data_IF_626192894818
#
_entry.id   IF_626192894818
#
_cell.length_a   1.000
_cell.length_b   1.000
_cell.length_c   1.000
_cell.angle_alpha   90.00
_cell.angle_beta   90.00
_cell.angle_gamma   90.00
#
_symmetry.space_group_name_H-M   'P 1'
#
loop_
_entity.id
_entity.type
_entity.pdbx_description
1 polymer ?
#
# COMPACT_ATOMS: atom_id res chain seq x y z
N UNK A 1 -4.59 24.14 3.03
CA UNK A 1 -4.63 22.61 3.18
C UNK A 1 -6.18 22.00 2.98
N UNK A 2 -7.13 22.44 3.07
CA UNK A 2 -8.40 21.54 2.37
C UNK A 2 -8.40 21.14 1.23
N UNK A 3 -8.17 22.21 0.62
CA UNK A 3 -7.78 21.83 -1.55
C UNK A 3 -6.74 20.27 -1.44
N UNK A 4 -5.66 20.34 -0.30
CA UNK A 4 -4.77 19.63 -0.44
C UNK A 4 -5.38 18.02 0.06
N UNK A 5 -6.31 17.81 0.94
CA UNK A 5 -7.28 16.94 1.23
C UNK A 5 -8.34 16.36 0.28
N UNK A 6 -8.84 17.39 -0.44
CA UNK A 6 -9.50 17.22 -1.73
C UNK A 6 -8.91 16.63 -2.74
N UNK A 7 -7.86 17.02 -3.13
CA UNK A 7 -6.75 16.55 -4.22
C UNK A 7 -5.84 15.29 -3.67
N UNK A 8 -5.49 15.26 -2.78
CA UNK A 8 -5.29 13.88 -2.23
C UNK A 8 -6.13 12.77 -2.18
N UNK A 9 -7.75 12.66 -1.84
CA UNK A 9 -8.44 12.13 -2.14
C UNK A 9 -9.44 11.59 -3.32
N UNK A 10 -8.78 12.91 -4.32
CA UNK A 10 -9.26 12.30 -5.74
C UNK A 10 -7.99 11.58 -5.91
N UNK A 11 -6.46 11.67 -5.80
CA UNK A 11 -5.44 10.80 -6.23
C UNK A 11 -5.64 9.57 -5.95
N UNK A 12 -5.82 9.27 -4.66
CA UNK A 12 -6.13 7.89 -3.93
C UNK A 12 -7.57 7.28 -4.61
N UNK A 13 -8.73 8.05 -5.12
CA UNK A 13 -9.47 7.41 -5.81
C UNK A 13 -9.18 7.03 -6.97
N UNK A 14 -8.41 7.72 -7.68
CA UNK A 14 -7.43 6.78 -9.30
C UNK A 14 -6.62 5.57 -8.85
N UNK A 15 -6.58 5.26 -7.98
CA UNK A 15 -6.12 3.78 -7.68
C UNK A 15 -7.18 2.68 -8.17
N UNK A 16 -8.14 3.41 -7.19
CA UNK A 16 -9.34 2.57 -7.21
C UNK A 16 -10.04 2.24 -9.17
N UNK A 17 -9.99 3.55 -9.70
CA UNK A 17 -10.28 3.33 -11.56
C UNK A 17 -9.37 2.34 -12.15
N UNK A 18 -7.89 2.15 -11.86
CA UNK A 18 -6.83 1.36 -12.66
C UNK A 18 -7.43 0.17 -12.12
N UNK A 19 -7.26 -0.11 -10.74
CA UNK A 19 -6.88 -2.08 -10.44
C UNK A 19 -8.25 -2.23 -9.69
N UNK A 20 -9.05 -3.33 -9.75
CA UNK A 20 -9.64 -3.98 -9.02
C UNK A 20 -8.87 -3.89 -7.17
N UNK A 21 -7.45 -4.06 -7.07
CA UNK A 21 -6.80 -4.48 -6.05
C UNK A 21 -6.70 -3.21 -5.33
N UNK A 22 -6.69 -1.99 -6.13
CA UNK A 22 -7.00 -0.67 -5.53
C UNK A 22 -7.76 -0.32 -4.48
N UNK A 23 -8.84 -0.97 -3.99
CA UNK A 23 -9.45 -1.41 -3.21
C UNK A 23 -8.95 -1.30 -1.97
N UNK A 24 -7.99 -2.35 -2.00
CA UNK A 24 -7.14 -2.76 -0.99
C UNK A 24 -6.05 -1.68 -0.49
N UNK A 25 -5.52 -1.13 -1.11
CA UNK A 25 -4.33 -0.48 -1.01
C UNK A 25 -5.07 0.88 -0.10
N UNK A 26 -6.47 1.28 -0.82
CA UNK A 26 -7.10 2.54 -0.47
C UNK A 26 -7.35 2.41 0.78
N UNK A 27 -7.72 1.09 1.32
CA UNK A 27 -8.34 0.76 3.00
C UNK A 27 -7.03 0.73 3.92
N UNK A 28 -6.23 0.38 3.35
CA UNK A 28 -4.55 0.37 4.10
C UNK A 28 -4.37 1.58 4.12
N UNK A 29 -4.59 2.82 3.33
CA UNK A 29 -4.03 3.78 3.33
C UNK A 29 -4.71 4.48 4.55
N UNK A 30 -6.35 3.90 4.41
CA UNK A 30 -7.02 4.99 5.49
C UNK A 30 -6.92 4.37 6.93
N UNK A 31 -6.81 3.10 6.76
CA UNK A 31 -6.01 3.18 8.15
C UNK A 31 -4.83 3.85 8.83
N UNK A 32 -3.66 3.49 7.34
CA UNK A 32 -2.02 4.67 8.40
C UNK A 32 -2.28 5.88 8.61
N UNK A 33 -3.40 5.96 7.59
CA UNK A 33 -3.90 7.92 7.84
C UNK A 33 -4.70 8.26 9.36
N UNK A 34 -5.78 7.28 9.45
CA UNK A 34 -6.51 7.38 10.78
C UNK A 34 -5.76 7.07 11.90
N UNK A 35 -4.45 6.08 12.01
CA UNK A 35 -3.63 6.20 12.85
C UNK A 35 -2.65 7.11 13.07
N UNK A 36 -2.56 7.98 11.96
CA UNK A 36 -1.38 9.12 12.17
C UNK A 36 -1.77 10.02 12.96
N UNK A 37 -0.82 10.37 14.16
CA UNK A 37 -1.37 11.94 15.20
C UNK A 37 -1.06 13.17 14.40
N UNK A 38 -0.51 13.24 12.90
CA UNK A 38 -0.50 14.38 12.65
C UNK A 38 -1.57 15.56 12.06
N UNK A 39 -2.24 14.37 11.73
CA UNK A 39 -3.80 15.03 11.37
C UNK A 39 -4.72 15.41 12.46
N UNK A 40 -5.44 16.44 12.51
CA UNK A 40 -6.31 16.45 13.63
C UNK A 40 -7.49 16.25 13.37
N UNK A 41 -8.44 15.34 14.04
CA UNK A 41 -10.08 15.07 13.79
C UNK A 41 -10.34 15.57 12.59
N UNK A 42 -10.57 16.38 12.87
CA UNK A 42 -11.40 17.48 11.24
C UNK A 42 -11.06 17.22 9.86
N UNK A 43 -9.57 16.93 9.97
CA UNK A 43 -9.19 17.00 8.50
C UNK A 43 -8.98 15.14 8.36
N UNK A 44 -9.06 14.51 9.37
CA UNK A 44 -9.32 12.85 8.99
C UNK A 44 -10.44 13.03 8.15
N UNK A 45 -11.64 13.34 9.09
CA UNK A 45 -12.99 12.79 8.94
C UNK A 45 -13.50 13.72 7.47
N UNK A 46 -13.22 14.84 7.29
CA UNK A 46 -12.80 15.83 5.89
C UNK A 46 -12.81 14.56 4.95
N UNK A 47 -11.28 14.05 4.75
CA UNK A 47 -10.50 12.96 4.09
C UNK A 47 -11.66 11.92 3.66
N UNK A 48 -11.54 10.99 5.05
CA UNK A 48 -12.39 10.25 4.87
C UNK A 48 -13.91 10.31 4.17
N UNK A 49 -14.86 11.41 4.45
CA UNK A 49 -16.00 11.77 3.89
C UNK A 49 -15.83 11.90 2.27
N UNK A 50 -14.82 12.41 1.96
CA UNK A 50 -14.24 12.35 0.60
C UNK A 50 -13.96 11.50 -0.36
N UNK A 51 -13.86 10.71 0.55
CA UNK A 51 -13.38 9.56 -0.06
C UNK A 51 -14.28 8.72 -0.42
N UNK A 52 -15.45 8.35 0.82
CA UNK A 52 -16.45 7.64 0.55
C UNK A 52 -17.26 8.33 -0.57
N UNK A 53 -17.45 9.29 -0.98
CA UNK A 53 -18.28 10.01 -1.48
C UNK A 53 -17.84 9.94 -2.91
N UNK A 54 -16.33 9.90 -2.99
CA UNK A 54 -15.45 9.36 -4.20
C UNK A 54 -16.02 7.79 -4.82
N UNK A 55 -16.00 6.73 -3.45
CA UNK A 55 -16.04 5.63 -3.65
C UNK A 55 -17.99 4.90 -4.21
N UNK A 56 -18.38 5.77 -3.52
CA UNK A 56 -20.22 5.92 -3.97
C UNK A 56 -20.24 6.61 -5.28
N UNK A 57 -19.56 7.43 -5.63
CA UNK A 57 -19.59 7.84 -7.20
C UNK A 57 -19.20 6.82 -8.30
N UNK A 58 -18.44 6.45 -7.73
CA UNK A 58 -18.07 5.55 -8.73
C UNK A 58 -18.71 4.28 -9.27
N UNK A 59 -19.39 3.66 -7.72
CA UNK A 59 -20.25 2.47 -7.39
C UNK A 59 -21.55 2.79 -8.20
N UNK A 60 -22.04 3.90 -8.19
CA UNK A 60 -23.16 4.57 -8.89
C UNK A 60 -22.93 4.54 -10.38
N UNK A 61 -21.39 5.27 -10.89
CA UNK A 61 -21.22 5.26 -12.69
C UNK A 61 -21.51 3.58 -12.70
N UNK A 62 -20.99 2.59 -12.11
CA UNK A 62 -20.81 1.23 -12.90
C UNK A 62 -22.30 0.92 -12.25
N UNK A 63 -23.13 1.03 -11.64
CA UNK A 63 -24.62 0.22 -11.93
C UNK A 63 -25.47 0.54 -12.89
N UNK A 64 -25.08 2.47 -13.13
CA UNK A 64 -25.91 2.76 -14.44
C UNK A 64 -25.13 2.70 -16.08
N UNK A 65 -24.27 1.88 -15.62
CA UNK A 65 -23.29 1.53 -17.19
C UNK A 65 -23.43 0.06 -17.06
N UNK A 66 -24.64 -0.63 -16.49
CA UNK A 66 -24.11 -1.69 -16.58
C UNK A 66 -23.05 -2.71 -16.45
N UNK A 67 -22.14 -1.76 -16.02
CA UNK A 67 -20.51 -2.82 -16.31
C UNK A 67 -20.43 -3.78 -14.94
N UNK A 68 -19.66 -4.49 -14.90
CA UNK A 68 -19.84 -5.07 -13.54
C UNK A 68 -18.53 -4.19 -13.08
N UNK A 69 -18.80 -4.27 -11.71
CA UNK A 69 -16.99 -3.72 -10.68
C UNK A 69 -16.12 -4.18 -10.81
N UNK A 70 -16.42 -5.31 -10.43
CA UNK A 70 -15.48 -6.56 -10.76
C UNK A 70 -15.20 -7.24 -11.69
N UNK A 71 -14.17 -7.30 -12.91
CA UNK A 71 -13.69 -8.14 -14.02
C UNK A 71 -14.02 -9.51 -13.33
N UNK A 72 -14.97 -10.52 -13.78
CA UNK A 72 -14.90 -11.52 -13.67
C UNK A 72 -14.17 -12.77 -14.48
N UNK A 73 -12.99 -11.83 -15.57
CA UNK A 73 -11.93 -12.53 -15.65
C UNK A 73 -10.69 -12.84 -14.67
N UNK A 74 -10.94 -11.73 -13.75
CA UNK A 74 -10.46 -12.50 -12.73
C UNK A 74 -11.03 -13.42 -11.52
N UNK A 75 -9.50 -14.65 -11.02
CA UNK A 75 -9.71 -15.61 -10.93
C UNK A 75 -10.47 -15.95 -9.31
N UNK A 76 -11.52 -15.85 -9.04
CA UNK A 76 -12.53 -15.38 -7.88
C UNK A 76 -11.55 -16.29 -6.77
N UNK A 77 -11.81 -14.67 -5.73
CA UNK A 77 -11.20 -15.93 -4.63
C UNK A 77 -12.52 -16.50 -4.15
N UNK A 78 -12.25 -17.84 -4.09
CA UNK A 78 -13.69 -18.93 -3.67
C UNK A 78 -13.46 -19.04 -1.93
N UNK A 79 -14.07 -18.58 -1.45
CA UNK A 79 -14.51 -18.60 0.13
C UNK A 79 -14.36 -19.94 0.78
N UNK A 80 -14.95 -21.32 -0.07
CA UNK A 80 -15.07 -22.28 0.23
C UNK A 80 -13.51 -22.86 0.01
N UNK A 81 -12.66 -22.46 -0.89
CA UNK A 81 -11.58 -22.85 -0.43
C UNK A 81 -10.74 -22.27 0.28
N UNK A 82 -10.79 -21.45 0.81
CA UNK A 82 -10.08 -20.38 1.81
C UNK A 82 -10.70 -21.54 3.14
N UNK A 83 -11.82 -21.69 3.24
CA UNK A 83 -12.38 -22.76 4.49
C UNK A 83 -11.63 -24.24 4.84
N UNK A 84 -11.23 -24.59 3.36
CA UNK A 84 -10.72 -25.90 2.94
C UNK A 84 -9.56 -26.19 3.32
N UNK A 85 -8.85 -24.89 3.28
CA UNK A 85 -7.39 -25.02 3.25
C UNK A 85 -6.51 -25.93 4.64
N UNK A 86 -6.17 -26.84 4.08
CA UNK A 86 -5.18 -27.66 5.35
C UNK A 86 -4.08 -26.94 5.62
N UNK A 87 -3.83 -26.57 6.96
CA UNK A 87 -2.24 -26.26 7.20
C UNK A 87 -1.00 -26.37 6.56
N UNK A 88 -1.38 -27.99 6.29
CA UNK A 88 -0.02 -28.13 5.12
C UNK A 88 0.13 -27.48 4.01
N UNK A 89 -1.05 -27.43 3.56
CA UNK A 89 -1.03 -26.72 1.85
C UNK A 89 -0.74 -24.98 2.49
N UNK A 90 -1.16 -24.53 3.45
CA UNK A 90 -0.52 -22.86 3.55
C UNK A 90 0.69 -23.32 4.13
N UNK A 91 1.60 -23.91 4.30
CA UNK A 91 3.15 -24.10 4.66
C UNK A 91 3.51 -24.54 3.62
N UNK A 92 3.70 -25.35 2.28
CA UNK A 92 3.75 -25.37 1.22
C UNK A 92 3.82 -24.18 0.27
N UNK A 93 2.71 -23.47 0.52
CA UNK A 93 2.67 -22.06 -0.14
C UNK A 93 3.48 -21.14 -0.02
N UNK A 94 3.65 -20.98 1.19
CA UNK A 94 4.74 -20.22 2.41
C UNK A 94 5.99 -20.20 1.93
N UNK A 95 6.17 -21.41 1.90
CA UNK A 95 7.63 -22.05 1.31
C UNK A 95 8.31 -21.43 0.36
N UNK A 96 7.16 -21.37 -0.64
CA UNK A 96 6.96 -20.70 -1.93
C UNK A 96 7.28 -18.99 -2.13
N UNK A 97 6.06 -18.91 -1.47
CA UNK A 97 5.71 -17.20 -1.69
C UNK A 97 7.20 -16.49 -0.83
N UNK A 98 7.47 -16.76 0.33
CA UNK A 98 8.57 -16.37 0.93
C UNK A 98 9.24 -15.96 0.25
N UNK A 99 10.48 -17.00 -0.20
CA UNK A 99 11.60 -16.95 -1.41
C UNK A 99 11.24 -16.17 -2.31
N UNK A 100 10.64 -16.26 -3.26
CA UNK A 100 10.10 -15.19 -3.83
C UNK A 100 10.18 -13.65 -3.83
N UNK A 101 9.37 -13.64 -2.65
CA UNK A 101 8.85 -11.99 -2.24
C UNK A 101 10.45 -11.71 -1.68
N UNK A 102 11.38 -12.13 -1.00
CA UNK A 102 12.11 -11.77 -0.88
C UNK A 102 13.45 -11.26 -1.89
N UNK A 103 13.57 -12.28 -2.53
CA UNK A 103 14.42 -11.82 -4.04
C UNK A 103 13.40 -10.95 -4.54
N UNK A 104 12.20 -10.69 -5.09
CA UNK A 104 11.98 -9.43 -5.43
C UNK A 104 12.18 -7.97 -4.98
N UNK A 105 11.93 -7.69 -3.56
CA UNK A 105 12.58 -7.25 -2.85
C UNK A 105 13.79 -6.76 -2.74
N UNK A 106 14.65 -7.82 -2.38
CA UNK A 106 16.13 -7.30 -2.55
C UNK A 106 16.96 -6.81 -3.96
N UNK A 107 15.85 -7.14 -5.12
CA UNK A 107 16.42 -6.72 -6.54
C UNK A 107 15.86 -5.22 -6.76
N UNK A 108 14.99 -5.12 -5.99
CA UNK A 108 14.52 -3.22 -6.09
C UNK A 108 15.23 -2.78 -5.20
N UNK A 109 15.81 -1.53 -6.31
CA UNK A 109 16.90 -0.74 -6.05
C UNK A 109 16.42 0.26 -5.37
N UNK A 110 14.90 1.17 -5.18
CA UNK A 110 14.12 2.09 -4.74
C UNK A 110 13.62 1.40 -3.43
N UNK A 111 13.41 -0.01 -3.27
CA UNK A 111 12.90 -0.31 -2.01
C UNK A 111 14.17 -0.34 -0.94
N UNK A 112 15.65 -1.11 -1.46
CA UNK A 112 16.68 -1.15 -0.24
C UNK A 112 17.17 0.26 -0.43
N UNK A 113 16.96 1.34 -0.99
CA UNK A 113 17.69 2.52 -0.34
C UNK A 113 16.33 3.51 0.08
N UNK A 114 14.58 3.31 0.30
CA UNK A 114 14.04 3.69 1.17
C UNK A 114 14.56 2.57 2.10
N UNK A 115 14.30 1.62 2.52
CA UNK A 115 14.89 0.84 3.33
C UNK A 115 15.83 1.01 4.53
N UNK A 116 17.34 1.70 3.87
CA UNK A 116 18.44 2.18 4.59
C UNK A 116 18.25 3.88 5.32
N UNK A 117 17.64 3.89 4.34
CA UNK A 117 17.28 5.59 4.98
C UNK A 117 15.96 5.33 5.85
N UNK A 118 15.12 4.40 6.06
CA UNK A 118 14.59 4.17 7.31
C UNK A 118 14.77 3.92 8.60
N UNK A 119 15.55 2.95 8.34
CA UNK A 119 16.05 2.78 9.56
C UNK A 119 17.30 3.68 10.04
N UNK A 120 17.93 4.26 9.01
CA UNK A 120 18.70 5.35 9.47
C UNK A 120 17.67 6.64 10.02
N UNK A 121 16.53 6.85 9.63
CA UNK A 121 15.41 7.69 10.22
C UNK A 121 14.93 7.04 11.77
N UNK A 122 15.08 6.03 12.27
CA UNK A 122 14.66 5.49 13.03
C UNK A 122 16.27 5.37 14.03
N UNK A 123 17.07 5.05 13.53
CA UNK A 123 18.68 5.57 14.71
C UNK A 123 18.80 6.64 14.94
N UNK A 124 18.57 7.65 14.05
CA UNK A 124 18.72 9.06 14.74
C UNK A 124 17.29 9.78 15.12
N UNK A 125 16.00 8.90 15.39
CA UNK A 125 14.91 9.15 16.03
C UNK A 125 14.12 10.61 14.86
N UNK A 126 14.78 10.29 13.51
CA UNK A 126 13.97 11.65 12.86
C UNK A 126 12.60 10.92 12.59
N UNK A 127 11.46 12.13 12.54
CA UNK A 127 10.28 12.19 12.20
C UNK A 127 9.73 10.70 12.34
N UNK A 128 10.05 9.98 13.46
CA UNK A 128 9.22 8.92 14.16
C UNK A 128 7.58 8.30 13.66
N UNK A 129 6.83 9.42 13.50
CA UNK A 129 5.42 9.31 13.36
C UNK A 129 5.25 8.93 12.24
N UNK A 130 6.21 9.92 10.76
CA UNK A 130 6.54 9.37 9.71
C UNK A 130 6.69 8.15 9.45
N UNK A 131 7.83 7.79 10.04
CA UNK A 131 8.32 6.47 9.80
C UNK A 131 7.64 5.29 10.54
N UNK A 132 6.65 5.14 11.55
CA UNK A 132 5.89 4.86 11.87
C UNK A 132 4.49 4.50 10.93
N UNK A 133 4.21 5.39 10.16
CA UNK A 133 3.15 5.14 9.62
C UNK A 133 3.75 4.14 7.68
N UNK A 134 4.91 4.50 7.40
CA UNK A 134 5.88 3.72 6.40
C UNK A 134 5.76 2.40 6.76
N UNK A 135 5.79 2.27 8.14
CA UNK A 135 5.95 0.32 8.93
C UNK A 135 5.36 0.36 8.63
N UNK A 136 4.17 0.38 9.04
CA UNK A 136 2.52 0.23 8.99
C UNK A 136 1.84 -0.15 8.15
N UNK A 137 2.53 0.89 6.71
CA UNK A 137 2.02 0.58 5.64
C UNK A 137 2.32 -0.66 5.04
N UNK A 138 3.58 -0.80 4.95
CA UNK A 138 4.49 -1.98 4.57
C UNK A 138 4.14 -3.42 4.88
N UNK A 139 3.94 -3.40 6.60
CA UNK A 139 3.31 -4.51 7.41
C UNK A 139 2.13 -4.77 6.33
N UNK A 140 0.95 -4.14 6.18
CA UNK A 140 -0.29 -3.86 6.03
C UNK A 140 -0.59 -4.40 4.71
N UNK A 141 0.57 -3.88 3.49
CA UNK A 141 0.53 -4.47 2.71
C UNK A 141 1.49 -5.64 2.15
N UNK A 142 2.04 -5.95 2.96
CA UNK A 142 2.94 -7.02 3.20
C UNK A 142 1.62 -8.95 3.60
N UNK A 143 0.97 -7.86 4.56
CA UNK A 143 -0.17 -9.37 4.68
C UNK A 143 -0.60 -9.65 3.69
N UNK A 144 -1.23 -8.06 3.15
CA UNK A 144 -2.06 -8.45 1.90
C UNK A 144 -1.43 -8.72 0.80
N UNK A 145 -0.51 -8.85 0.48
CA UNK A 145 -0.06 -9.74 -0.76
C UNK A 145 0.28 -11.13 0.00
N UNK A 146 1.06 -11.40 0.98
CA UNK A 146 0.51 -12.90 1.34
C UNK A 146 -0.87 -13.47 1.59
N UNK A 147 -1.74 -12.84 2.20
CA UNK A 147 -3.23 -13.01 2.08
C UNK A 147 -3.61 -13.72 0.33
N UNK A 148 -3.55 -12.53 -0.37
CA UNK A 148 -3.64 -12.86 -2.09
C UNK A 148 -2.89 -13.87 -2.66
N UNK A 149 -1.75 -14.44 -2.55
CA UNK A 149 -1.17 -15.59 -2.93
C UNK A 149 -1.72 -16.75 -2.09
N UNK A 150 -2.04 -16.87 -0.82
CA UNK A 150 -2.53 -18.04 -0.18
C UNK A 150 -3.86 -18.46 -0.75
N UNK A 151 -4.77 -17.53 -0.86
CA UNK A 151 -6.41 -17.54 -1.31
C UNK A 151 -6.29 -17.61 -2.71
N UNK A 152 -5.15 -17.58 -3.52
CA UNK A 152 -5.56 -17.85 -4.80
C UNK A 152 -5.56 -19.25 -4.96
N UNK A 153 -6.53 -19.84 -5.70
CA UNK A 153 -6.58 -21.39 -6.52
C UNK A 153 -6.25 -21.24 -7.71
N UNK A 154 -4.81 -21.11 -8.32
CA UNK A 154 -3.48 -20.90 -8.99
C UNK A 154 -2.66 -21.59 -8.69
N UNK A 155 -2.06 -22.09 -9.57
CA UNK A 155 -0.62 -22.55 -9.83
C UNK A 155 0.33 -21.44 -9.13
N UNK A 156 0.69 -21.40 -7.82
CA UNK A 156 1.31 -20.69 -7.33
C UNK A 156 2.68 -19.63 -7.71
N UNK A 157 3.35 -20.83 -8.61
CA UNK A 157 4.61 -20.59 -8.97
C UNK A 157 4.05 -19.54 -10.24
N UNK A 158 3.40 -20.04 -11.16
CA UNK A 158 3.04 -19.02 -12.39
C UNK A 158 2.97 -17.56 -11.81
N UNK A 159 1.65 -17.74 -10.75
CA UNK A 159 1.22 -16.11 -10.48
C UNK A 159 1.66 -15.48 -9.89
N UNK A 160 3.15 -16.07 -9.31
CA UNK A 160 4.38 -15.19 -8.29
C UNK A 160 5.25 -14.57 -9.57
N UNK A 161 5.59 -15.64 -10.53
CA UNK A 161 6.36 -14.94 -11.44
C UNK A 161 5.65 -13.86 -12.32
N UNK A 162 4.37 -13.76 -12.98
CA UNK A 162 3.95 -13.12 -13.61
C UNK A 162 3.74 -12.06 -12.92
N UNK A 163 3.41 -11.83 -11.44
CA UNK A 163 2.42 -10.62 -10.78
C UNK A 163 3.46 -10.07 -9.50
N UNK A 164 4.10 -10.66 -9.03
CA UNK A 164 5.10 -10.58 -7.72
C UNK A 164 5.54 -9.06 -7.99
N UNK A 165 6.72 -9.16 -9.18
CA UNK A 165 7.48 -8.24 -9.67
C UNK A 165 6.68 -6.63 -9.29
N UNK A 166 5.70 -6.75 -10.29
CA UNK A 166 4.89 -5.63 -10.11
C UNK A 166 4.27 -5.15 -8.95
N UNK A 167 3.45 -6.13 -8.37
CA UNK A 167 3.30 -5.83 -6.56
C UNK A 167 4.34 -5.09 -6.00
N UNK A 168 5.70 -5.33 -5.71
CA UNK A 168 6.46 -5.39 -4.77
C UNK A 168 7.35 -4.12 -5.14
N UNK A 169 7.14 -3.70 -6.79
CA UNK A 169 6.90 -2.17 -7.21
C UNK A 169 6.40 -1.43 -6.84
N UNK A 170 4.87 -1.79 -7.01
CA UNK A 170 3.90 -1.13 -6.07
C UNK A 170 4.07 -0.33 -4.27
N UNK A 171 4.40 -1.49 -3.59
CA UNK A 171 4.73 -1.26 -2.08
C UNK A 171 6.15 -0.10 -2.62
N UNK A 172 6.87 -0.62 -3.12
CA UNK A 172 8.59 0.05 -2.90
C UNK A 172 8.22 1.70 -3.91
N UNK A 173 7.12 2.25 -4.21
CA UNK A 173 7.27 3.86 -4.80
C UNK A 173 6.63 4.06 -3.17
N UNK A 174 6.04 3.62 -2.13
CA UNK A 174 5.84 4.42 -1.08
C UNK A 174 7.34 4.69 -0.17
N UNK A 175 8.20 4.19 -0.55
CA UNK A 175 9.71 4.24 0.55
C UNK A 175 10.51 5.52 -0.34
N UNK A 176 9.57 5.71 -1.75
CA UNK A 176 10.07 7.17 -2.13
C UNK A 176 9.85 8.61 -1.41
N UNK A 177 8.63 8.39 -0.26
CA UNK A 177 8.69 9.20 0.05
C UNK A 177 9.15 9.39 1.70
N UNK A 178 10.01 8.14 1.86
CA UNK A 178 11.06 8.12 2.86
C UNK A 178 12.35 9.13 2.18
N UNK A 179 12.63 8.87 1.44
CA UNK A 179 13.68 9.89 0.52
C UNK A 179 13.18 11.02 0.53
N UNK A 180 12.06 11.51 0.18
CA UNK A 180 11.94 13.26 0.00
C UNK A 180 11.80 13.98 1.54
N UNK A 181 10.92 13.11 2.80
CA UNK A 181 10.66 13.23 4.07
C UNK A 181 12.49 13.99 4.20
N UNK A 182 13.45 12.70 4.27
CA UNK A 182 14.85 12.82 4.59
C UNK A 182 15.65 14.04 3.93
N UNK A 183 15.41 14.34 2.57
CA UNK A 183 15.92 15.50 1.87
C UNK A 183 15.34 16.78 2.89
N UNK A 184 14.46 16.99 2.61
CA UNK A 184 13.44 18.00 3.28
C UNK A 184 14.09 17.73 4.82
N UNK A 185 14.44 17.22 5.67
CA UNK A 185 15.47 17.74 6.75
C UNK A 185 16.67 17.92 6.61
N UNK A 186 17.30 17.50 5.79
CA UNK A 186 18.67 17.73 5.30
C UNK A 186 18.62 19.58 4.41
N UNK A 187 17.97 19.38 3.68
CA UNK A 187 17.69 21.41 3.31
C UNK A 187 17.18 22.15 4.70
N UNK A 188 16.36 21.80 5.49
CA UNK A 188 16.55 22.53 6.61
C UNK A 188 17.46 22.43 7.67
N UNK A 189 18.25 21.70 8.12
CA UNK A 189 19.81 22.26 8.36
C UNK A 189 20.37 22.20 7.65
N UNK A 190 20.29 22.39 6.36
CA UNK A 190 21.67 23.54 5.50
C UNK A 190 21.37 24.76 5.55
N UNK A 191 19.72 24.95 5.89
CA UNK A 191 19.52 26.78 5.52
C UNK A 191 19.50 27.04 6.73
N UNK A 192 19.20 26.49 8.10
CA UNK A 192 19.77 26.70 9.41
C UNK A 192 21.24 27.20 10.05
N UNK A 193 21.79 26.64 9.35
CA UNK A 193 23.56 26.38 9.18
C UNK A 193 23.99 27.59 8.30
N UNK A 194 23.12 28.54 7.05
CA UNK A 194 23.21 29.87 6.38
C UNK A 194 22.64 30.96 6.96
N UNK A 195 22.25 30.72 7.85
CA UNK A 195 21.67 31.95 8.66
C UNK A 195 21.80 32.54 9.60
N UNK A 196 23.51 31.49 10.50
CA UNK A 196 23.74 31.87 11.59
C UNK A 196 25.75 32.13 11.05
#
# INVERSE_FOLDING_TARGET
>A
KIVFIIFFALACNLILWIKAEGIVYLIILLIVLNFSKKLIPKEKILFNAALIILILFKYFIYEISNNEMIDKSGHPYDLSYILSLNINFIIYKLKIIIPFFGYYLLNNVVFISGLIILIYNFIFKINKEYNKAILLYFILTTVFIFSAYLFRDMEIEYSIRTTMERIVFTISGFYLLTLVNFLNEVFKKFNSLRLN
#
